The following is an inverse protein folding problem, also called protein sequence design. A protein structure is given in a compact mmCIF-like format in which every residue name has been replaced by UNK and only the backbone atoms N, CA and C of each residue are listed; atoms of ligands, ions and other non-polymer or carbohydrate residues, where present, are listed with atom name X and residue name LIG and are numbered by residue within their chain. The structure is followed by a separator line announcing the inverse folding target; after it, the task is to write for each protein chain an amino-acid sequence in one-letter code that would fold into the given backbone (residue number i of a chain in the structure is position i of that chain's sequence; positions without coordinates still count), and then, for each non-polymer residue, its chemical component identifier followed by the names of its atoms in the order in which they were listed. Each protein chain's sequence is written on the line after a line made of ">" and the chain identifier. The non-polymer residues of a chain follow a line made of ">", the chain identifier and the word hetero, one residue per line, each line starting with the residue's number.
data_IF_466194577658
#
_entry.id   IF_466194577658
#
_cell.length_a   1.000
_cell.length_b   1.000
_cell.length_c   1.000
_cell.angle_alpha   90.00
_cell.angle_beta   90.00
_cell.angle_gamma   90.00
#
_symmetry.space_group_name_H-M   'P 1'
#
loop_
_entity.id
_entity.type
_entity.pdbx_description
1 polymer ?
#
# COMPACT_ATOMS: atom_id res chain seq x y z
N UNK A 1 14.85 -17.92 3.38
CA UNK A 1 14.03 -16.74 2.49
C UNK A 1 14.80 -15.06 2.73
N UNK A 2 15.21 -15.21 3.68
CA UNK A 2 16.04 -14.04 4.34
C UNK A 2 17.65 -13.99 3.35
N UNK A 3 18.12 -14.69 2.69
CA UNK A 3 19.39 -14.59 2.01
C UNK A 3 19.38 -13.84 0.62
N UNK A 4 17.95 -14.16 -0.08
CA UNK A 4 17.90 -13.23 -1.59
C UNK A 4 17.18 -12.49 -1.01
N UNK A 5 16.32 -11.74 -0.30
CA UNK A 5 16.23 -10.81 -0.03
C UNK A 5 17.41 -9.66 0.71
N UNK A 6 18.26 -10.08 0.98
CA UNK A 6 19.81 -9.24 1.80
C UNK A 6 20.10 -9.02 0.36
N UNK A 7 20.88 -10.13 -0.38
CA UNK A 7 21.22 -9.75 -1.85
C UNK A 7 21.07 -9.16 -2.98
N UNK A 8 19.59 -8.74 -2.83
CA UNK A 8 18.62 -7.89 -3.31
C UNK A 8 18.62 -6.35 -2.82
N UNK A 9 19.65 -5.93 -1.63
CA UNK A 9 19.59 -5.16 -1.96
C UNK A 9 21.19 -4.37 -2.10
N UNK A 10 22.01 -5.07 -1.61
CA UNK A 10 23.36 -4.73 -1.98
C UNK A 10 24.01 -4.11 -3.57
N UNK A 11 23.11 -4.55 -4.36
CA UNK A 11 23.66 -4.16 -5.57
C UNK A 11 22.14 -2.78 -6.73
N UNK A 12 21.98 -1.96 -5.91
CA UNK A 12 21.65 -0.75 -6.85
C UNK A 12 23.07 0.02 -7.37
N UNK A 13 23.77 -0.44 -6.66
CA UNK A 13 24.92 0.38 -8.01
C UNK A 13 24.98 -0.45 -9.78
N UNK A 14 25.19 -1.18 -9.90
CA UNK A 14 25.10 -1.96 -11.37
C UNK A 14 23.44 -1.88 -12.05
N UNK A 15 22.62 -1.65 -11.02
CA UNK A 15 21.23 -1.49 -11.93
C UNK A 15 21.15 0.53 -12.13
N UNK A 16 21.63 1.02 -11.41
CA UNK A 16 21.59 2.62 -11.99
C UNK A 16 22.84 2.77 -12.90
N UNK A 17 24.04 1.82 -12.99
CA UNK A 17 24.64 2.24 -14.43
C UNK A 17 23.78 1.33 -15.61
N UNK A 18 23.46 0.43 -15.52
CA UNK A 18 22.72 -0.30 -16.44
C UNK A 18 21.54 0.11 -16.97
N UNK A 19 20.22 1.00 -16.24
CA UNK A 19 19.65 1.72 -17.05
C UNK A 19 19.83 2.65 -17.87
N UNK A 20 21.51 3.68 -17.44
CA UNK A 20 21.91 4.44 -18.65
C UNK A 20 22.49 4.12 -19.71
N UNK A 21 23.35 2.91 -19.09
CA UNK A 21 24.49 2.43 -20.48
C UNK A 21 24.15 1.08 -20.46
N UNK A 22 23.43 0.55 -20.65
CA UNK A 22 23.01 -1.27 -20.51
C UNK A 22 24.34 -1.71 -21.70
N UNK A 23 25.29 -2.85 -21.41
CA UNK A 23 25.72 -4.11 -21.93
C UNK A 23 25.30 -4.44 -22.98
N UNK A 24 23.99 -4.89 -22.65
CA UNK A 24 22.76 -5.35 -23.63
C UNK A 24 21.42 -5.63 -23.15
N UNK A 25 20.10 -5.33 -23.78
CA UNK A 25 19.15 -5.61 -23.55
C UNK A 25 18.34 -6.04 -22.43
N UNK A 26 19.39 -7.19 -21.88
CA UNK A 26 18.50 -8.19 -20.99
C UNK A 26 19.17 -7.60 -19.57
N UNK A 27 19.94 -6.64 -19.85
CA UNK A 27 20.58 -6.48 -18.51
C UNK A 27 19.90 -4.87 -18.01
N UNK A 28 19.22 -4.82 -19.41
CA UNK A 28 18.64 -3.35 -19.11
C UNK A 28 17.15 -3.73 -18.49
N UNK A 29 16.59 -4.87 -19.05
CA UNK A 29 15.17 -4.94 -18.27
C UNK A 29 15.46 -5.31 -17.22
N UNK A 30 16.95 -6.38 -16.32
CA UNK A 30 16.99 -6.23 -15.58
C UNK A 30 17.17 -5.32 -14.48
N UNK A 31 18.06 -4.22 -14.95
CA UNK A 31 17.93 -3.27 -14.16
C UNK A 31 16.63 -2.32 -14.02
N UNK A 32 15.83 -2.41 -15.11
CA UNK A 32 14.48 -1.82 -14.80
C UNK A 32 13.74 -2.30 -13.97
N UNK A 33 13.52 -3.66 -14.01
CA UNK A 33 12.73 -4.95 -12.75
C UNK A 33 13.15 -4.53 -11.35
N UNK A 34 14.45 -3.89 -11.13
CA UNK A 34 15.14 -4.32 -9.98
C UNK A 34 14.47 -2.67 -9.34
N UNK A 35 14.92 -1.75 -10.28
CA UNK A 35 14.45 -0.64 -10.26
C UNK A 35 12.65 -0.12 -9.39
N UNK A 36 12.01 -0.50 -10.24
CA UNK A 36 10.94 -0.60 -10.29
C UNK A 36 10.21 -1.36 -9.02
N UNK A 37 10.81 -2.82 -8.49
CA UNK A 37 10.75 -3.46 -7.12
C UNK A 37 11.42 -2.34 -6.06
N UNK A 38 12.90 -1.47 -6.04
CA UNK A 38 12.99 -1.26 -4.93
C UNK A 38 12.21 -0.21 -4.27
N UNK A 39 11.86 0.64 -5.54
CA UNK A 39 11.17 1.94 -5.35
C UNK A 39 9.78 1.19 -4.53
N UNK A 40 8.73 0.03 -5.14
CA UNK A 40 7.84 -0.20 -4.85
C UNK A 40 8.04 -0.45 -3.41
N UNK A 41 9.23 -1.73 -3.37
CA UNK A 41 9.00 -1.88 -1.55
C UNK A 41 9.86 -0.69 -0.63
N UNK A 42 10.40 -0.02 -0.90
CA UNK A 42 10.18 1.38 0.00
C UNK A 42 9.25 1.80 -0.08
N UNK A 43 8.25 2.00 -1.05
CA UNK A 43 6.68 2.58 -0.59
C UNK A 43 5.74 1.58 0.14
N UNK A 44 6.24 0.44 -0.08
CA UNK A 44 5.52 -0.12 0.90
C UNK A 44 5.81 -0.41 2.81
N UNK A 45 7.49 -0.38 2.52
CA UNK A 45 7.95 -0.34 3.82
C UNK A 45 7.76 0.88 4.27
N UNK A 46 7.38 2.49 3.77
CA UNK A 46 6.96 3.86 4.82
C UNK A 46 5.70 3.15 5.01
N UNK A 47 4.58 3.00 3.80
CA UNK A 47 3.67 2.66 4.55
C UNK A 47 3.43 1.86 5.98
N UNK A 48 4.19 0.84 5.50
CA UNK A 48 3.67 -0.33 6.72
C UNK A 48 4.47 0.42 8.12
N UNK A 49 5.96 1.35 8.48
CA UNK A 49 6.13 1.69 9.48
C UNK A 49 5.25 3.22 9.90
N UNK A 50 4.25 3.92 8.56
CA UNK A 50 3.00 4.82 9.13
C UNK A 50 2.09 4.18 9.70
N UNK A 51 1.64 2.85 9.48
CA UNK A 51 0.50 2.02 9.86
C UNK A 51 0.98 1.62 11.60
N UNK A 52 2.02 1.66 11.59
CA UNK A 52 2.49 1.18 13.28
C UNK A 52 2.49 2.08 14.11
N UNK A 53 2.48 3.64 13.38
CA UNK A 53 2.79 4.88 14.32
C UNK A 53 1.58 5.30 14.48
N UNK A 54 0.38 4.98 13.78
CA UNK A 54 -1.33 4.95 14.04
C UNK A 54 -1.92 4.21 15.28
N UNK A 55 -1.77 4.96 16.18
CA UNK A 55 -2.11 4.37 18.04
C UNK A 55 -3.27 3.09 17.86
N UNK A 56 -3.23 2.08 17.44
CA UNK A 56 -3.90 1.18 17.39
C UNK A 56 -5.37 1.13 18.38
N UNK A 57 -4.95 2.37 19.04
CA UNK A 57 -6.31 2.48 20.65
C UNK A 57 -7.18 3.36 19.41
N UNK A 58 -7.86 3.30 19.11
CA UNK A 58 -9.42 3.26 18.41
C UNK A 58 -10.12 2.10 19.21
N UNK A 59 -10.57 2.46 20.38
CA UNK A 59 -11.31 1.65 21.25
C UNK A 59 -12.49 1.38 20.68
N UNK A 60 -13.07 0.08 19.94
CA UNK A 60 -14.30 0.05 19.07
C UNK A 60 -15.40 0.71 19.44
N UNK A 61 -15.45 1.68 18.99
CA UNK A 61 -16.99 1.72 19.77
C UNK A 61 -17.89 1.10 18.80
N UNK A 62 -18.41 0.21 20.08
CA UNK A 62 -20.15 -0.25 19.82
C UNK A 62 -20.91 1.06 19.19
N UNK A 63 -21.10 0.72 17.75
CA UNK A 63 -21.93 1.72 17.34
C UNK A 63 -23.10 1.37 17.50
N UNK A 64 -24.15 1.57 17.97
CA UNK A 64 -25.53 0.96 18.43
C UNK A 64 -26.03 1.12 16.52
N UNK A 65 -26.72 -0.02 16.24
CA UNK A 65 -27.15 -0.52 15.43
C UNK A 65 -28.77 0.36 14.86
N UNK A 66 -29.43 0.94 16.86
CA UNK A 66 -30.32 1.49 16.43
C UNK A 66 -30.11 2.87 16.27
N UNK A 67 -29.20 3.23 16.32
CA UNK A 67 -28.83 4.91 16.12
C UNK A 67 -28.61 4.57 14.82
N UNK A 68 -28.06 4.07 13.91
CA UNK A 68 -27.86 3.89 12.72
C UNK A 68 -29.46 3.44 12.01
N UNK A 69 -30.53 3.19 11.78
CA UNK A 69 -31.25 2.93 11.31
C UNK A 69 -32.30 3.86 11.94
N UNK A 70 -32.48 4.21 13.30
CA UNK A 70 -32.69 6.07 13.25
C UNK A 70 -32.69 7.08 12.76
N UNK A 71 -30.93 7.38 12.19
CA UNK A 71 -30.55 8.12 11.34
C UNK A 71 -30.92 8.05 9.67
N UNK A 72 -31.42 7.03 9.40
CA UNK A 72 -31.02 6.61 8.23
C UNK A 72 -33.00 6.68 7.82
N UNK A 73 -33.75 6.97 9.28
CA UNK A 73 -35.04 6.96 8.75
C UNK A 73 -35.46 8.41 9.21
N UNK A 74 -34.38 8.87 9.45
CA UNK A 74 -34.90 10.65 9.79
C UNK A 74 -34.16 11.53 8.20
N UNK A 75 -33.58 10.70 7.11
CA UNK A 75 -33.42 11.00 6.31
C UNK A 75 -34.42 11.75 5.26
N UNK A 76 -34.67 12.98 4.63
CA UNK A 76 -35.08 12.86 3.49
C UNK A 76 -34.54 12.74 1.91
N UNK A 77 -34.23 11.50 2.14
CA UNK A 77 -33.68 10.83 0.66
C UNK A 77 -33.72 9.32 1.18
N UNK A 78 -33.32 8.52 -0.15
CA UNK A 78 -32.83 7.24 -0.25
C UNK A 78 -31.48 7.57 -0.45
N UNK A 79 -30.43 6.66 0.51
CA UNK A 79 -29.26 6.40 0.58
C UNK A 79 -28.88 5.79 -0.92
N UNK A 80 -27.99 6.18 -1.57
CA UNK A 80 -27.22 5.67 -2.68
C UNK A 80 -26.50 4.55 -2.74
N UNK A 81 -26.53 3.31 -4.22
CA UNK A 81 -26.03 2.35 -3.40
C UNK A 81 -24.18 2.36 -3.07
N UNK A 82 -23.94 3.56 -3.51
CA UNK A 82 -22.25 3.48 -3.14
C UNK A 82 -22.28 4.16 -1.76
N UNK A 83 -23.15 4.94 -1.49
CA UNK A 83 -23.33 5.24 0.42
C UNK A 83 -23.66 3.60 1.06
N UNK A 84 -24.56 3.06 0.47
CA UNK A 84 -25.02 1.44 1.70
C UNK A 84 -23.88 0.49 1.64
N UNK A 85 -23.19 0.68 0.09
CA UNK A 85 -21.89 -0.30 0.46
C UNK A 85 -20.96 -0.17 1.29
N UNK A 86 -20.52 1.38 1.54
CA UNK A 86 -19.65 2.15 2.57
C UNK A 86 -20.17 1.36 4.36
N UNK A 87 -21.52 1.21 4.59
CA UNK A 87 -21.82 1.21 5.81
C UNK A 87 -22.06 0.10 6.34
N UNK A 88 -21.78 -1.22 5.46
CA UNK A 88 -22.21 -2.13 6.52
C UNK A 88 -19.49 -2.83 6.60
#
# INVERSE_FOLDING_TARGET
>A
MGSSLRRSLERSHPALAHIHVPPDDGQLEAARRRLVFDEFFYLQMALLLRRGQVPQRVKPQNLSLSLLERFKANLPFALTGAQQRTLT
#
